data_IF_070725818101
#
_entry.id   IF_070725818101
#
_cell.length_a   1.000
_cell.length_b   1.000
_cell.length_c   1.000
_cell.angle_alpha   90.00
_cell.angle_beta   90.00
_cell.angle_gamma   90.00
#
_symmetry.space_group_name_H-M   'P 1'
#
loop_
_entity.id
_entity.type
_entity.pdbx_description
1 polymer ?
#
# COMPACT_ATOMS: atom_id res chain seq x y z
N UNK A 1 57.80 -26.99 39.79
CA UNK A 1 57.00 -26.71 38.46
C UNK A 1 56.20 -25.08 38.17
N UNK A 2 56.81 -24.34 37.30
CA UNK A 2 56.63 -23.10 36.79
C UNK A 2 55.46 -23.04 35.61
N UNK A 3 54.41 -22.60 35.93
CA UNK A 3 53.32 -22.50 34.99
C UNK A 3 53.99 -21.30 34.25
N UNK A 4 54.53 -22.03 33.07
CA UNK A 4 54.57 -20.90 31.93
C UNK A 4 53.60 -19.74 31.77
N UNK A 5 53.66 -18.58 32.08
CA UNK A 5 53.13 -17.32 31.77
C UNK A 5 52.47 -18.34 30.06
N UNK A 6 51.24 -18.52 29.40
CA UNK A 6 50.64 -18.02 28.19
C UNK A 6 50.45 -16.64 28.66
N UNK A 7 50.95 -15.84 28.63
CA UNK A 7 50.84 -14.56 28.31
C UNK A 7 50.87 -14.28 26.70
N UNK A 8 49.91 -15.25 25.74
CA UNK A 8 49.43 -15.40 24.83
C UNK A 8 48.46 -13.59 24.61
N UNK A 9 49.16 -12.64 24.55
CA UNK A 9 49.02 -11.26 24.39
C UNK A 9 49.02 -12.16 22.48
N UNK A 10 47.67 -12.47 22.13
CA UNK A 10 47.12 -12.88 21.09
C UNK A 10 46.19 -11.46 21.14
N UNK A 11 47.22 -10.38 20.60
CA UNK A 11 46.26 -8.97 20.89
C UNK A 11 44.85 -9.37 20.13
N UNK A 12 43.89 -9.91 19.94
CA UNK A 12 42.53 -10.43 19.52
C UNK A 12 42.50 -9.60 19.06
N UNK A 13 42.22 -9.14 17.77
CA UNK A 13 42.10 -7.61 16.76
C UNK A 13 40.73 -7.48 16.52
N UNK A 14 40.77 -6.86 17.70
CA UNK A 14 39.27 -6.45 17.63
C UNK A 14 38.44 -5.23 16.66
N UNK A 15 37.02 -5.63 15.99
CA UNK A 15 37.21 -4.91 15.02
C UNK A 15 37.43 -3.44 15.31
N UNK A 16 37.06 -2.60 16.03
CA UNK A 16 37.70 -1.36 16.24
C UNK A 16 39.04 -0.88 15.91
N UNK A 17 40.20 -1.96 15.91
CA UNK A 17 41.30 -1.78 15.22
C UNK A 17 41.17 -1.52 13.30
N UNK A 18 40.02 -2.29 13.25
CA UNK A 18 39.79 -2.06 11.37
C UNK A 18 39.68 -0.70 11.20
N UNK A 19 40.02 0.13 10.16
CA UNK A 19 40.04 1.19 9.26
C UNK A 19 38.27 1.04 8.89
N UNK A 20 37.26 1.68 9.07
CA UNK A 20 35.64 2.07 8.79
C UNK A 20 35.40 1.77 7.76
N UNK A 21 36.14 2.19 6.47
CA UNK A 21 36.01 1.89 5.06
C UNK A 21 36.47 0.59 5.11
N UNK A 22 37.26 -0.33 5.26
CA UNK A 22 37.84 -1.65 5.29
C UNK A 22 36.37 -2.81 6.31
N UNK A 23 36.07 -1.93 7.37
CA UNK A 23 35.01 -2.87 8.22
C UNK A 23 33.64 -2.61 7.09
N UNK A 24 33.26 -1.55 6.74
CA UNK A 24 32.14 -1.23 5.61
C UNK A 24 32.23 -2.27 4.23
N UNK A 25 33.62 -2.26 3.69
CA UNK A 25 33.92 -3.30 2.77
C UNK A 25 33.28 -4.69 2.99
N UNK A 26 33.74 -5.28 4.45
CA UNK A 26 33.52 -6.21 5.27
C UNK A 26 32.00 -6.68 5.14
N UNK A 27 31.46 -5.40 5.93
CA UNK A 27 29.86 -5.68 6.42
C UNK A 27 29.14 -5.79 5.29
N UNK A 28 29.42 -5.33 3.50
CA UNK A 28 28.89 -5.00 2.46
C UNK A 28 28.91 -6.22 1.31
N UNK A 29 29.68 -7.45 2.13
CA UNK A 29 29.65 -8.63 1.86
C UNK A 29 28.48 -10.14 3.02
N UNK A 30 28.09 -9.23 3.92
CA UNK A 30 26.93 -10.01 5.02
C UNK A 30 25.22 -9.85 4.23
N UNK A 31 24.82 -10.66 4.53
CA UNK A 31 23.30 -11.45 4.01
C UNK A 31 22.94 -10.15 5.02
N UNK A 32 21.34 -9.22 4.91
CA UNK A 32 20.68 -8.46 5.81
C UNK A 32 20.43 -8.64 7.31
N UNK A 33 20.36 -10.40 7.66
CA UNK A 33 20.21 -11.09 8.81
C UNK A 33 21.38 -10.77 9.12
N UNK A 34 22.76 -10.79 9.14
CA UNK A 34 24.17 -11.27 9.31
C UNK A 34 23.93 -10.07 10.13
N UNK A 35 23.98 -8.96 9.14
CA UNK A 35 24.50 -7.46 9.05
C UNK A 35 23.16 -6.77 10.50
N UNK A 36 22.34 -7.29 10.42
CA UNK A 36 20.98 -7.47 11.93
C UNK A 36 21.96 -7.86 12.87
N UNK A 37 22.43 -9.11 12.99
CA UNK A 37 22.95 -10.00 14.17
C UNK A 37 23.96 -8.99 14.97
N UNK A 38 25.18 -8.50 13.64
CA UNK A 38 25.96 -8.29 14.12
C UNK A 38 26.40 -6.79 14.10
N UNK A 39 24.94 -6.14 14.16
CA UNK A 39 24.56 -4.85 14.62
C UNK A 39 24.45 -4.73 16.20
N UNK A 40 24.30 -6.03 17.15
CA UNK A 40 23.75 -5.40 17.94
C UNK A 40 24.92 -5.81 18.69
N UNK A 41 25.86 -6.63 18.98
CA UNK A 41 27.29 -6.76 19.27
C UNK A 41 27.57 -6.02 19.97
N UNK A 42 27.91 -4.96 19.47
CA UNK A 42 29.31 -4.21 19.49
C UNK A 42 28.68 -2.57 18.68
N UNK A 43 28.75 -1.74 20.03
CA UNK A 43 28.52 -0.16 19.75
C UNK A 43 28.94 0.57 18.56
N UNK A 44 30.43 0.39 18.20
CA UNK A 44 30.97 0.61 17.28
C UNK A 44 30.49 -0.03 15.98
N UNK A 45 30.56 -1.40 15.80
CA UNK A 45 30.11 -2.04 14.77
C UNK A 45 28.86 -1.54 14.76
N UNK A 46 27.63 -1.25 15.61
CA UNK A 46 26.39 -0.75 15.37
C UNK A 46 26.14 0.17 14.52
N UNK A 47 27.63 1.43 14.72
CA UNK A 47 27.36 2.68 13.88
C UNK A 47 27.90 2.49 12.28
N UNK A 48 28.66 1.68 12.25
CA UNK A 48 29.32 1.40 10.95
C UNK A 48 28.04 0.43 9.93
N UNK A 49 27.61 -0.06 10.66
CA UNK A 49 26.84 -1.13 10.10
C UNK A 49 25.03 -0.38 9.88
N UNK A 50 25.18 1.07 10.42
CA UNK A 50 24.04 1.69 10.40
C UNK A 50 24.05 2.29 8.99
N UNK A 51 25.12 1.95 7.95
CA UNK A 51 25.32 3.13 7.63
C UNK A 51 24.52 2.69 5.87
N UNK A 52 24.43 3.96 5.31
CA UNK A 52 23.02 4.15 4.20
C UNK A 52 23.56 2.92 3.12
N UNK A 53 24.45 3.13 2.63
CA UNK A 53 25.67 2.60 1.56
C UNK A 53 25.05 0.77 1.71
N UNK A 54 25.26 0.32 3.14
CA UNK A 54 24.61 -0.55 3.36
C UNK A 54 23.62 -1.45 3.13
N UNK A 55 22.11 -0.77 3.50
CA UNK A 55 21.06 -1.05 3.92
C UNK A 55 20.10 -0.34 2.54
N UNK A 56 20.23 0.63 1.93
CA UNK A 56 19.57 1.28 0.83
C UNK A 56 19.44 0.24 -0.62
N UNK A 57 20.40 -0.41 -0.94
CA UNK A 57 20.63 -1.17 -2.00
C UNK A 57 20.05 -2.71 -1.78
N UNK A 58 19.96 -2.96 -0.43
CA UNK A 58 19.81 -4.29 0.19
C UNK A 58 17.69 -4.49 0.33
N UNK A 59 17.51 -3.07 0.93
CA UNK A 59 15.82 -2.57 0.71
C UNK A 59 15.61 -2.36 -0.50
N UNK A 60 16.23 -1.65 -1.49
CA UNK A 60 15.80 -1.52 -2.87
C UNK A 60 15.69 -2.81 -3.38
N UNK A 61 16.57 -3.66 -3.39
CA UNK A 61 16.35 -5.43 -4.03
C UNK A 61 14.94 -6.04 -3.60
N UNK A 62 15.15 -5.51 -2.06
CA UNK A 62 13.55 -6.39 -1.65
C UNK A 62 12.37 -5.95 -1.83
N UNK A 63 12.14 -4.30 -1.53
CA UNK A 63 11.16 -3.68 -2.01
C UNK A 63 11.29 -2.73 -3.09
N UNK A 64 11.19 -2.81 -4.38
CA UNK A 64 11.75 -1.67 -5.47
C UNK A 64 10.51 -0.63 -5.19
N UNK A 65 11.32 0.40 -5.28
CA UNK A 65 10.66 1.78 -5.23
C UNK A 65 10.40 2.25 -3.96
N UNK A 66 10.60 1.23 -2.79
CA UNK A 66 10.97 1.97 -1.15
C UNK A 66 11.50 3.34 -1.20
N UNK A 67 10.46 4.33 -0.49
CA UNK A 67 11.44 5.41 0.11
C UNK A 67 11.44 6.10 1.29
N UNK A 68 13.22 5.73 2.06
CA UNK A 68 13.02 5.62 3.44
C UNK A 68 12.84 8.03 3.68
N UNK A 69 13.14 8.24 2.96
CA UNK A 69 13.56 9.95 3.35
C UNK A 69 12.19 10.52 3.71
N UNK A 70 11.01 10.31 3.49
CA UNK A 70 9.55 10.43 3.88
C UNK A 70 9.43 9.91 5.07
N UNK A 71 9.60 8.42 5.22
CA UNK A 71 9.30 8.07 6.53
C UNK A 71 10.13 7.47 7.31
N UNK A 72 11.50 7.50 7.01
CA UNK A 72 12.32 7.59 8.08
C UNK A 72 13.35 8.27 8.02
N UNK A 73 13.31 9.55 7.72
CA UNK A 73 14.47 10.79 7.56
C UNK A 73 15.38 10.31 7.03
N UNK A 74 15.68 9.48 5.86
CA UNK A 74 16.77 8.94 5.48
C UNK A 74 17.22 7.88 5.79
N UNK A 75 16.70 7.28 7.06
CA UNK A 75 17.09 6.22 7.46
C UNK A 75 16.89 4.49 6.98
N UNK A 76 17.66 4.19 5.82
CA UNK A 76 17.77 2.63 5.60
C UNK A 76 17.64 1.51 6.02
N UNK A 77 18.63 1.85 7.55
CA UNK A 77 18.34 0.92 8.32
C UNK A 77 17.22 0.16 8.77
N UNK A 78 16.74 1.43 9.53
CA UNK A 78 15.35 1.38 10.49
C UNK A 78 14.07 1.36 9.55
N UNK A 79 13.94 1.37 8.03
CA UNK A 79 12.99 1.02 7.01
C UNK A 79 13.46 -0.42 6.73
N UNK A 80 14.24 -0.89 6.76
CA UNK A 80 14.69 -2.40 6.79
C UNK A 80 14.19 -3.28 7.80
N UNK A 81 14.36 -2.82 8.97
CA UNK A 81 13.88 -3.61 10.13
C UNK A 81 12.67 -3.67 10.78
N UNK A 82 12.14 -2.29 10.19
CA UNK A 82 10.48 -2.21 10.29
C UNK A 82 9.74 -3.28 9.34
N UNK A 83 10.46 -3.23 8.09
CA UNK A 83 9.18 -4.19 6.84
C UNK A 83 9.61 -5.19 6.45
N UNK A 84 11.25 -6.16 7.55
CA UNK A 84 11.45 -7.15 7.59
C UNK A 84 10.27 -8.20 7.72
N UNK A 85 9.90 -7.91 9.19
CA UNK A 85 8.76 -9.04 9.73
C UNK A 85 7.51 -9.02 9.16
N UNK A 86 6.75 -7.60 8.26
CA UNK A 86 6.00 -7.97 7.75
C UNK A 86 5.77 -8.97 6.54
N UNK A 87 4.79 -8.98 5.72
CA UNK A 87 4.33 -9.74 4.58
C UNK A 87 4.97 -9.00 3.74
N UNK A 88 5.56 -9.29 3.02
CA UNK A 88 6.59 -8.94 1.58
C UNK A 88 5.74 -8.02 0.34
N UNK A 89 4.14 -8.84 0.38
CA UNK A 89 3.42 -8.02 -0.23
C UNK A 89 2.81 -6.69 0.54
N UNK A 90 2.79 -6.66 1.46
CA UNK A 90 2.25 -5.26 2.27
C UNK A 90 3.37 -4.36 1.72
N UNK A 91 4.14 -4.50 1.93
CA UNK A 91 5.20 -2.83 1.84
C UNK A 91 5.06 -2.31 0.51
N UNK A 92 5.03 -3.54 -0.37
CA UNK A 92 5.20 -3.01 -1.80
C UNK A 92 3.80 -2.40 -2.22
N UNK A 93 2.66 -2.83 -1.73
CA UNK A 93 1.43 -2.13 -1.80
C UNK A 93 1.31 -0.75 -1.69
N UNK A 94 1.59 -0.98 -0.19
CA UNK A 94 1.45 0.50 0.39
C UNK A 94 2.50 1.36 -0.41
N UNK A 95 3.74 1.22 -0.93
CA UNK A 95 4.62 2.30 -1.52
C UNK A 95 3.75 2.15 -2.48
N UNK A 96 3.17 1.59 -3.99
CA UNK A 96 2.38 1.83 -4.97
C UNK A 96 1.26 2.71 -4.66
N UNK A 97 0.39 2.20 -3.22
CA UNK A 97 -0.88 3.35 -2.99
C UNK A 97 0.25 4.95 -3.27
N UNK A 98 0.74 4.84 -2.24
CA UNK A 98 1.69 6.33 -1.86
C UNK A 98 2.41 7.06 -3.27
N UNK A 99 2.50 6.11 -4.02
CA UNK A 99 3.31 6.80 -5.34
C UNK A 99 2.20 7.17 -5.99
N UNK A 100 1.20 6.23 -6.21
CA UNK A 100 -0.05 7.06 -7.07
C UNK A 100 -0.63 8.39 -5.97
N UNK A 101 -0.98 8.16 -5.02
CA UNK A 101 -1.74 9.33 -4.06
C UNK A 101 -0.47 10.55 -4.39
N UNK A 102 0.80 10.53 -4.19
CA UNK A 102 1.72 11.47 -4.59
C UNK A 102 1.88 12.22 -6.13
N UNK A 103 1.23 11.55 -6.77
CA UNK A 103 1.50 11.93 -8.10
C UNK A 103 -0.16 12.12 -8.41
N UNK A 104 -1.37 11.76 -8.05
CA UNK A 104 -2.38 12.33 -7.75
C UNK A 104 -2.44 14.04 -7.38
N UNK A 105 -2.03 13.93 -6.14
CA UNK A 105 -1.80 15.05 -4.93
C UNK A 105 -1.05 16.49 -6.06
N UNK A 106 0.39 15.91 -6.31
CA UNK A 106 0.56 16.53 -7.29
C UNK A 106 0.10 17.29 -8.27
N UNK A 107 -0.88 16.43 -8.89
CA UNK A 107 -1.25 17.31 -10.49
C UNK A 107 -2.84 18.17 -9.94
N UNK A 108 -3.12 17.90 -8.68
CA UNK A 108 -4.76 18.54 -8.58
C UNK A 108 -3.98 19.94 -7.64
N UNK A 109 -2.57 19.94 -7.05
CA UNK A 109 -1.70 21.16 -7.07
C UNK A 109 -1.71 22.01 -8.15
N UNK A 110 -1.26 21.60 -9.48
CA UNK A 110 -0.55 22.35 -10.56
C UNK A 110 -2.31 22.71 -11.15
N UNK A 111 -3.33 22.14 -10.95
CA UNK A 111 -4.39 22.41 -11.69
C UNK A 111 -5.04 23.46 -11.03
N UNK A 112 -5.15 23.50 -9.56
CA UNK A 112 -5.06 24.44 -8.79
C UNK A 112 -4.28 25.72 -8.79
N UNK A 113 -3.15 26.42 -9.39
CA UNK A 113 -2.11 26.90 -9.60
C UNK A 113 -2.57 27.67 -11.51
N UNK A 114 -2.88 26.72 -12.07
CA UNK A 114 -2.87 27.36 -13.33
C UNK A 114 -4.75 28.09 -13.21
N UNK A 115 -5.59 27.17 -12.40
CA UNK A 115 -7.16 27.93 -12.66
C UNK A 115 -6.72 29.31 -11.82
N UNK A 116 -5.66 29.54 -10.61
CA UNK A 116 -5.04 30.99 -9.91
C UNK A 116 -4.62 31.60 -10.55
N UNK A 117 -3.76 31.25 -12.14
CA UNK A 117 -3.12 31.95 -13.01
C UNK A 117 -3.58 32.78 -13.83
N UNK A 118 -4.95 31.62 -14.40
CA UNK A 118 -5.52 32.60 -15.63
C UNK A 118 -6.89 33.37 -15.13
N UNK A 119 -7.02 33.24 -13.41
CA UNK A 119 -8.20 34.45 -12.84
C UNK A 119 -7.71 35.84 -12.88
N UNK A 120 -6.18 35.77 -13.13
CA UNK A 120 -5.28 36.98 -12.55
C UNK A 120 -5.18 38.30 -13.68
N UNK A 121 -5.23 37.51 -14.84
CA UNK A 121 -4.83 38.06 -15.93
C UNK A 121 -6.08 38.44 -17.40
N UNK A 122 -7.29 38.19 -16.58
CA UNK A 122 -8.53 38.60 -16.96
C UNK A 122 -8.77 39.63 -17.06
N UNK A 123 -8.84 41.24 -16.11
CA UNK A 123 -9.38 42.13 -15.57
C UNK A 123 -8.42 43.17 -15.99
N UNK A 124 -7.33 43.53 -16.72
CA UNK A 124 -7.05 44.54 -17.29
C UNK A 124 -6.80 45.13 -18.67
N UNK A 125 -7.77 44.51 -19.42
CA UNK A 125 -7.74 45.24 -20.57
C UNK A 125 -9.58 45.52 -21.15
N UNK A 126 -9.53 46.91 -20.55
CA UNK A 126 -10.92 47.12 -21.29
C UNK A 126 -10.34 48.54 -21.78
N UNK A 127 -9.78 48.45 -23.20
CA UNK A 127 -9.95 49.55 -23.86
C UNK A 127 -9.12 48.91 -25.36
N UNK A 128 -9.79 48.43 -26.30
CA UNK A 128 -9.32 48.66 -27.80
C UNK A 128 -10.27 47.86 -28.87
N UNK A 129 -11.20 48.53 -29.47
CA UNK A 129 -11.85 47.86 -30.43
C UNK A 129 -11.24 47.54 -32.08
N UNK A 130 -10.98 46.36 -32.58
CA UNK A 130 -10.34 46.30 -33.64
C UNK A 130 -10.39 45.06 -34.19
N UNK A 131 -11.15 44.91 -35.20
CA UNK A 131 -11.41 44.00 -36.35
C UNK A 131 -10.66 42.89 -36.72
N UNK A 132 -11.18 41.85 -36.55
CA UNK A 132 -11.12 40.84 -37.81
C UNK A 132 -9.52 39.76 -37.61
N UNK A 133 -10.44 38.31 -37.75
CA UNK A 133 -8.75 37.32 -37.56
C UNK A 133 -9.20 35.87 -37.77
N UNK A 134 -10.09 35.39 -38.31
CA UNK A 134 -10.44 34.00 -38.40
C UNK A 134 -8.89 33.22 -38.09
N UNK A 135 -8.46 32.74 -37.05
CA UNK A 135 -7.45 31.80 -36.96
C UNK A 135 -7.86 30.65 -36.18
N UNK A 136 -8.81 29.54 -36.98
CA UNK A 136 -8.84 28.16 -36.41
C UNK A 136 -7.92 27.62 -35.91
N UNK A 137 -7.06 27.97 -34.44
CA UNK A 137 -6.39 26.21 -34.45
C UNK A 137 -6.97 26.22 -33.34
N UNK A 138 -7.56 24.78 -33.82
CA UNK A 138 -8.00 23.51 -32.51
C UNK A 138 -6.25 23.38 -31.91
N UNK A 139 -6.09 24.21 -30.62
CA UNK A 139 -5.48 23.69 -29.85
C UNK A 139 -6.32 22.15 -29.04
N UNK A 140 -5.91 21.15 -29.67
CA UNK A 140 -6.03 19.97 -29.25
C UNK A 140 -5.31 19.74 -27.85
N UNK A 141 -6.01 20.46 -26.58
CA UNK A 141 -5.96 19.88 -25.37
C UNK A 141 -5.07 18.57 -25.55
N UNK A 142 -3.95 18.66 -25.07
CA UNK A 142 -3.31 17.80 -24.68
C UNK A 142 -3.69 17.18 -23.29
N UNK A 143 -4.20 16.29 -23.91
CA UNK A 143 -4.93 14.95 -23.36
C UNK A 143 -4.67 15.09 -21.75
N UNK A 144 -4.98 16.04 -20.91
CA UNK A 144 -4.85 15.65 -19.39
C UNK A 144 -4.99 14.43 -18.94
N UNK A 145 -3.78 13.80 -18.97
CA UNK A 145 -3.81 12.45 -18.58
C UNK A 145 -4.17 12.07 -17.19
N UNK A 146 -5.56 11.27 -17.55
CA UNK A 146 -6.15 10.95 -16.52
C UNK A 146 -4.92 9.70 -16.51
N UNK A 147 -5.11 9.57 -15.06
CA UNK A 147 -4.48 8.36 -14.57
C UNK A 147 -5.89 7.57 -15.13
N UNK A 148 -5.00 6.82 -15.93
CA UNK A 148 -6.17 5.27 -16.56
C UNK A 148 -7.21 4.67 -14.87
N UNK A 149 -8.42 5.19 -14.76
CA UNK A 149 -9.26 4.49 -14.18
C UNK A 149 -9.26 3.29 -13.62
N UNK A 150 -8.25 2.66 -14.05
CA UNK A 150 -7.77 1.21 -14.21
C UNK A 150 -6.27 0.99 -13.32
N UNK A 151 -5.81 2.42 -13.27
CA UNK A 151 -4.39 2.36 -12.29
C UNK A 151 -5.27 2.53 -10.78
N UNK A 152 -5.76 2.99 -10.22
CA UNK A 152 -6.72 2.88 -8.91
C UNK A 152 -6.77 1.55 -8.40
N UNK A 153 -7.78 1.22 -9.20
CA UNK A 153 -8.74 0.00 -9.25
C UNK A 153 -7.77 -0.85 -9.16
N UNK A 154 -6.07 -0.92 -9.63
CA UNK A 154 -5.28 -1.84 -9.34
C UNK A 154 -4.67 -2.16 -8.21
N UNK A 155 -4.34 -0.37 -7.63
CA UNK A 155 -4.02 0.07 -6.63
C UNK A 155 -4.95 -0.57 -5.93
N UNK A 156 -6.08 -0.50 -5.63
CA UNK A 156 -7.26 -0.68 -4.35
C UNK A 156 -7.12 -2.21 -4.20
N UNK A 157 -6.72 -2.84 -5.75
CA UNK A 157 -7.36 -4.37 -5.37
C UNK A 157 -5.66 -5.12 -4.85
N UNK A 158 -5.13 -4.37 -5.33
CA UNK A 158 -3.37 -4.96 -4.22
C UNK A 158 -3.57 -4.30 -3.08
N UNK A 159 -4.01 -3.53 -2.73
CA UNK A 159 -4.14 -2.53 -1.19
C UNK A 159 -4.92 -3.71 -0.17
N UNK A 160 -5.57 -4.37 -0.83
CA UNK A 160 -6.83 -4.67 -0.44
C UNK A 160 -6.47 -6.24 -0.24
N UNK A 161 -5.50 -6.52 -1.14
CA UNK A 161 -5.29 -8.40 -0.75
C UNK A 161 -3.98 -7.82 -0.12
N UNK A 162 -3.00 -7.17 0.03
CA UNK A 162 -1.97 -6.71 1.00
C UNK A 162 -2.56 -6.62 2.50
N UNK A 163 -3.63 -5.84 2.55
CA UNK A 163 -4.84 -5.40 4.05
C UNK A 163 -5.24 -6.63 4.17
N UNK A 164 -5.61 -7.70 3.28
CA UNK A 164 -6.34 -8.81 4.06
C UNK A 164 -4.84 -9.83 4.61
N UNK A 165 -4.36 -10.00 3.75
CA UNK A 165 -2.90 -10.66 4.50
C UNK A 165 -2.25 -10.43 5.84
N UNK A 166 -2.49 -8.70 5.99
CA UNK A 166 -2.17 -7.72 7.40
C UNK A 166 -3.39 -8.04 8.28
N UNK A 167 -4.47 -8.47 8.02
CA UNK A 167 -5.96 -8.11 8.78
C UNK A 167 -5.56 -9.56 9.85
N UNK A 168 -5.24 -10.29 9.06
CA UNK A 168 -4.76 -12.05 10.32
C UNK A 168 -3.77 -11.28 11.57
N UNK A 169 -2.98 -10.52 10.78
CA UNK A 169 -1.51 -9.83 12.28
C UNK A 169 -2.19 -8.39 12.67
N UNK A 170 -2.54 -8.43 13.82
CA UNK A 170 -2.61 -7.41 14.32
C UNK A 170 -1.96 -6.56 14.34
N UNK A 171 -0.56 -7.03 14.78
CA UNK A 171 0.28 -6.30 14.99
C UNK A 171 0.97 -4.95 13.58
N UNK A 172 0.60 -5.73 12.41
CA UNK A 172 0.70 -4.19 11.22
C UNK A 172 0.18 -3.15 11.96
N UNK A 173 -1.25 -3.68 12.24
CA UNK A 173 -1.97 -2.41 12.55
C UNK A 173 -1.72 -1.11 13.53
N UNK A 174 -0.57 -1.78 14.43
CA UNK A 174 0.20 -0.93 14.89
C UNK A 174 1.56 -0.31 14.48
N UNK A 175 1.85 -0.52 12.85
CA UNK A 175 2.94 -0.15 12.08
C UNK A 175 2.65 1.41 11.70
N UNK A 176 3.90 1.96 11.19
CA UNK A 176 4.46 3.06 10.59
C UNK A 176 3.27 3.74 9.43
N UNK A 177 3.91 1.84 8.50
CA UNK A 177 3.75 1.38 7.20
C UNK A 177 2.06 2.03 6.95
N UNK A 178 1.25 0.96 8.24
CA UNK A 178 -0.40 0.83 7.99
C UNK A 178 -1.08 2.33 8.05
N UNK A 179 -0.23 3.05 9.40
CA UNK A 179 -0.60 4.14 9.66
C UNK A 179 -0.83 5.27 8.26
N UNK A 180 -0.01 5.36 7.49
CA UNK A 180 0.73 6.53 6.26
C UNK A 180 -0.41 5.66 5.41
N UNK A 181 -0.54 3.89 5.14
CA UNK A 181 -1.23 3.29 3.70
C UNK A 181 -2.51 3.82 4.11
N UNK A 182 -3.32 3.68 5.81
CA UNK A 182 -4.36 4.43 5.74
C UNK A 182 -4.81 6.25 5.95
N UNK A 183 -3.78 6.71 5.51
CA UNK A 183 -3.66 8.43 5.81
C UNK A 183 -4.09 8.95 4.27
N UNK A 184 -3.31 7.91 2.96
CA UNK A 184 -3.20 7.71 1.84
C UNK A 184 -4.64 7.56 1.13
N UNK A 185 -5.12 6.13 1.64
CA UNK A 185 -6.41 5.91 1.59
C UNK A 185 -7.99 6.82 2.07
N UNK A 186 -7.62 7.43 3.19
CA UNK A 186 -8.18 8.70 3.43
C UNK A 186 -8.59 9.43 2.76
N UNK A 187 -7.42 9.55 1.86
CA UNK A 187 -7.25 10.93 1.19
C UNK A 187 -8.29 10.66 0.18
N UNK A 188 -8.08 9.30 -0.60
CA UNK A 188 -8.95 9.07 -1.75
C UNK A 188 -10.11 9.14 -1.61
N UNK A 189 -10.68 8.28 -0.42
CA UNK A 189 -12.01 8.22 0.15
C UNK A 189 -13.17 9.94 0.10
N UNK A 190 -11.72 11.24 0.57
CA UNK A 190 -12.28 12.17 0.95
C UNK A 190 -12.55 12.92 -0.28
N UNK A 191 -11.64 13.18 -1.58
CA UNK A 191 -11.01 13.75 -2.34
C UNK A 191 -11.81 13.19 -3.50
N UNK A 192 -11.67 11.55 -3.54
CA UNK A 192 -12.28 10.93 -5.03
C UNK A 192 -13.01 9.83 -4.27
N UNK A 193 -14.16 10.25 -4.08
CA UNK A 193 -15.16 8.71 -3.73
C UNK A 193 -15.51 8.14 -4.96
N UNK A 194 -16.15 8.71 -5.84
CA UNK A 194 -16.76 8.07 -6.79
C UNK A 194 -15.61 6.35 -7.21
N UNK A 195 -14.25 6.69 -7.23
CA UNK A 195 -13.05 5.59 -7.28
C UNK A 195 -13.16 4.82 -6.22
N UNK A 196 -13.60 4.73 -4.73
CA UNK A 196 -13.86 4.19 -4.03
C UNK A 196 -15.27 3.11 -4.42
N UNK A 197 -16.25 3.85 -4.41
CA UNK A 197 -17.39 3.17 -5.28
C UNK A 197 -17.11 2.57 -6.71
N UNK A 198 -16.14 2.81 -7.57
CA UNK A 198 -16.17 2.57 -8.81
C UNK A 198 -15.32 0.38 -8.43
N UNK A 199 -14.10 0.87 -6.91
CA UNK A 199 -14.03 -0.26 -6.80
C UNK A 199 -14.64 -1.43 -5.89
N UNK A 200 -16.00 -0.85 -5.36
CA UNK A 200 -16.38 -1.53 -4.46
C UNK A 200 -17.89 -2.19 -6.05
N UNK A 201 -17.96 -1.47 -6.99
CA UNK A 201 -18.70 -1.68 -8.05
C UNK A 201 -18.15 -3.05 -8.73
N UNK A 202 -16.73 -2.49 -8.85
CA UNK A 202 -15.96 -3.59 -9.86
C UNK A 202 -15.84 -4.83 -9.41
N UNK A 203 -15.77 -5.17 -7.61
CA UNK A 203 -16.13 -6.03 -6.85
C UNK A 203 -17.15 -6.61 -6.84
N UNK A 204 -18.53 -6.19 -7.17
CA UNK A 204 -19.63 -6.88 -7.13
C UNK A 204 -19.85 -7.35 -8.63
N UNK A 205 -19.36 -6.71 -9.63
CA UNK A 205 -19.82 -7.09 -11.01
C UNK A 205 -18.76 -8.63 -11.30
N UNK A 206 -17.82 -8.53 -10.52
CA UNK A 206 -17.13 -9.23 -10.58
C UNK A 206 -17.47 -10.63 -9.66
N UNK A 207 -17.99 -10.36 -8.57
CA UNK A 207 -19.09 -11.51 -8.06
C UNK A 207 -20.08 -12.35 -9.06
N UNK A 208 -20.36 -11.57 -9.56
CA UNK A 208 -22.05 -11.83 -10.78
C UNK A 208 -21.29 -12.42 -11.54
N UNK A 209 -20.28 -12.18 -12.12
CA UNK A 209 -19.21 -13.11 -13.45
C UNK A 209 -18.89 -14.56 -12.77
N UNK A 210 -18.56 -14.53 -11.51
CA UNK A 210 -17.94 -16.03 -10.75
C UNK A 210 -18.85 -16.81 -10.93
N UNK A 211 -19.10 -17.41 -11.83
CA UNK A 211 -19.97 -18.97 -11.64
C UNK A 211 -19.83 -19.59 -10.41
N UNK A 212 -20.59 -20.49 -10.24
CA UNK A 212 -20.72 -21.71 -8.76
C UNK A 212 -19.39 -22.00 -8.98
N UNK A 213 -18.36 -22.46 -10.15
CA UNK A 213 -16.92 -23.12 -9.91
C UNK A 213 -15.65 -22.50 -9.30
N UNK A 214 -16.16 -20.99 -8.86
CA UNK A 214 -14.89 -20.21 -8.67
C UNK A 214 -14.47 -20.03 -7.34
N UNK A 215 -15.41 -20.78 -6.18
CA UNK A 215 -15.51 -20.25 -4.95
C UNK A 215 -14.45 -19.79 -3.74
N UNK A 216 -13.24 -20.74 -4.39
CA UNK A 216 -12.19 -21.51 -3.09
C UNK A 216 -11.11 -20.19 -3.31
N UNK A 217 -11.36 -19.21 -4.15
CA UNK A 217 -10.41 -18.40 -3.90
C UNK A 217 -10.74 -17.14 -4.11
N UNK A 218 -11.57 -17.03 -3.00
CA UNK A 218 -12.80 -15.48 -3.55
C UNK A 218 -12.84 -15.18 -1.70
N UNK A 219 -11.82 -14.61 -0.24
CA UNK A 219 -12.12 -13.73 0.41
C UNK A 219 -12.07 -12.82 0.17
N UNK A 220 -12.09 -12.22 -0.79
CA UNK A 220 -12.13 -10.75 -1.20
C UNK A 220 -13.03 -10.35 -1.25
N UNK A 221 -14.19 -10.92 -1.53
CA UNK A 221 -15.72 -10.58 -2.54
C UNK A 221 -17.01 -9.99 -1.09
N UNK A 222 -16.24 -10.83 0.23
CA UNK A 222 -17.25 -10.37 1.32
C UNK A 222 -17.01 -9.38 1.98
N UNK A 223 -15.45 -8.85 2.07
CA UNK A 223 -14.85 -7.68 2.59
C UNK A 223 -14.49 -6.27 2.25
N UNK A 224 -14.59 -5.55 0.95
CA UNK A 224 -14.46 -4.63 0.47
C UNK A 224 -15.20 -3.97 1.52
N UNK A 225 -15.86 -3.57 2.04
CA UNK A 225 -17.25 -3.21 2.78
C UNK A 225 -16.29 -3.05 4.07
N UNK A 226 -16.61 -4.47 4.78
CA UNK A 226 -16.03 -4.69 5.88
C UNK A 226 -14.08 -4.34 6.07
N UNK A 227 -13.81 -4.05 5.09
CA UNK A 227 -12.26 -3.66 5.07
C UNK A 227 -12.21 -2.15 4.64
N UNK A 228 -13.10 -1.59 4.37
CA UNK A 228 -13.23 -0.08 4.66
C UNK A 228 -13.73 0.76 6.15
N UNK A 229 -14.76 -0.19 6.50
CA UNK A 229 -15.20 -0.05 7.50
C UNK A 229 -14.53 -0.60 8.96
N UNK A 230 -13.19 -1.34 8.78
CA UNK A 230 -12.02 -1.66 9.20
C UNK A 230 -10.96 -0.92 9.17
N UNK A 231 -10.80 -0.05 8.40
CA UNK A 231 -9.74 0.60 8.48
C UNK A 231 -10.24 1.97 8.99
N UNK A 232 -11.47 1.83 9.26
CA UNK A 232 -12.27 3.52 9.89
C UNK A 232 -12.34 4.41 8.65
N UNK A 233 -12.61 4.36 7.32
CA UNK A 233 -12.03 5.28 5.94
C UNK A 233 -13.61 5.83 5.90
N UNK A 234 -14.32 4.81 6.53
CA UNK A 234 -15.69 5.93 6.67
C UNK A 234 -15.82 6.89 7.77
N UNK A 235 -15.20 7.10 8.70
CA UNK A 235 -14.99 8.00 9.85
C UNK A 235 -14.42 9.10 9.35
N UNK A 236 -15.51 9.97 9.00
CA UNK A 236 -15.10 11.35 8.69
C UNK A 236 -15.49 11.87 7.14
N UNK A 237 -15.70 10.49 5.81
CA UNK A 237 -16.14 10.84 5.34
C UNK A 237 -17.44 11.21 4.59
N UNK A 238 -17.55 12.31 4.09
CA UNK A 238 -19.34 12.59 3.64
C UNK A 238 -20.54 11.67 4.02
N UNK A 239 -21.00 12.43 4.83
CA UNK A 239 -22.98 11.52 4.50
C UNK A 239 -23.10 10.82 3.31
N UNK A 240 -22.63 11.16 2.44
CA UNK A 240 -23.61 11.10 0.84
C UNK A 240 -22.85 9.68 0.80
N UNK A 241 -21.23 9.47 0.61
CA UNK A 241 -20.01 8.45 0.92
C UNK A 241 -20.77 6.85 2.03
N UNK A 242 -20.86 7.52 2.36
CA UNK A 242 -21.22 6.50 4.24
C UNK A 242 -22.48 5.72 3.51
N UNK A 243 -23.44 7.01 2.91
CA UNK A 243 -24.68 6.09 3.12
C UNK A 243 -24.75 5.37 1.49
N UNK A 244 -23.74 5.42 0.24
CA UNK A 244 -23.79 5.26 -1.01
C UNK A 244 -23.35 3.66 -0.72
N UNK A 245 -22.16 3.83 0.38
CA UNK A 245 -21.02 2.65 0.57
C UNK A 245 -22.41 1.51 1.45
N UNK A 246 -23.05 2.14 2.51
CA UNK A 246 -23.58 1.57 3.08
C UNK A 246 -25.53 0.74 2.71
N UNK A 247 -25.52 1.67 1.40
CA UNK A 247 -26.07 0.86 0.68
C UNK A 247 -25.64 -0.20 -0.34
N UNK A 248 -24.98 -0.47 -0.98
CA UNK A 248 -24.22 -1.02 -1.61
C UNK A 248 -23.75 -2.36 -1.20
N UNK A 249 -22.98 -2.31 0.19
CA UNK A 249 -22.96 -3.09 1.66
C UNK A 249 -24.45 -3.91 1.40
N UNK A 250 -25.33 -3.79 1.77
CA UNK A 250 -27.01 -4.10 2.27
C UNK A 250 -26.84 -4.81 0.96
N UNK A 251 -26.75 -4.21 -0.33
CA UNK A 251 -27.47 -4.78 -1.71
C UNK A 251 -26.33 -6.72 -1.58
N UNK A 252 -25.22 -6.27 -1.52
CA UNK A 252 -23.86 -7.35 -1.40
C UNK A 252 -24.37 -8.51 -0.04
N UNK A 253 -25.02 -8.13 0.53
CA UNK A 253 -25.22 -8.74 1.99
C UNK A 253 -26.96 -9.78 1.46
N UNK A 254 -27.30 -9.34 0.78
CA UNK A 254 -28.83 -9.38 0.03
C UNK A 254 -28.30 -10.81 -1.10
N UNK A 255 -27.18 -10.35 -1.63
CA UNK A 255 -26.84 -11.15 -3.00
C UNK A 255 -26.37 -12.52 -2.35
N UNK A 256 -25.31 -12.25 -1.29
CA UNK A 256 -24.72 -13.57 -1.12
C UNK A 256 -25.85 -14.17 -0.20
N UNK A 257 -26.92 -13.62 0.47
CA UNK A 257 -27.93 -14.50 1.13
C UNK A 257 -28.77 -15.15 0.32
N UNK A 258 -28.64 -14.47 -1.05
CA UNK A 258 -29.69 -15.27 -2.13
C UNK A 258 -29.24 -16.53 -2.28
N UNK A 259 -27.68 -16.31 -3.28
CA UNK A 259 -26.19 -17.47 -3.54
C UNK A 259 -26.96 -18.68 -2.18
N UNK A 260 -26.48 -18.25 -0.92
CA UNK A 260 -26.67 -19.09 0.08
C UNK A 260 -27.86 -19.89 0.37
N UNK A 261 -28.73 -19.06 0.17
CA UNK A 261 -30.63 -19.94 -0.14
C UNK A 261 -30.39 -20.95 -1.29
N UNK A 262 -29.87 -20.42 -2.47
CA UNK A 262 -30.22 -21.28 -3.59
C UNK A 262 -29.25 -22.38 -3.43
N UNK A 263 -27.64 -21.81 -2.93
CA UNK A 263 -26.88 -23.27 -2.74
C UNK A 263 -27.57 -24.00 -1.84
N UNK A 264 -28.15 -23.84 -0.51
CA UNK A 264 -28.86 -25.00 -0.18
C UNK A 264 -30.25 -25.38 -0.92
N UNK A 265 -31.12 -25.03 -1.23
CA UNK A 265 -31.80 -25.77 -2.19
C UNK A 265 -31.53 -26.04 -3.43
N UNK A 266 -30.27 -26.05 -3.82
CA UNK A 266 -29.47 -26.92 -5.42
C UNK A 266 -29.33 -28.20 -5.12
N UNK A 267 -28.68 -28.30 -3.41
CA UNK A 267 -28.17 -29.35 -2.88
C UNK A 267 -29.50 -30.85 -2.86
N UNK A 268 -30.22 -31.03 -3.10
CA UNK A 268 -31.31 -32.09 -3.31
C UNK A 268 -30.37 -33.57 -2.35
N UNK A 269 -30.46 -33.71 -1.40
CA UNK A 269 -30.17 -34.58 -1.05
C UNK A 269 -29.81 -35.94 -1.54
N UNK A 270 -28.94 -37.05 -1.51
CA UNK A 270 -29.38 -38.17 -2.57
C UNK A 270 -30.74 -39.07 -1.74
N UNK A 271 -31.55 -39.44 -2.35
CA UNK A 271 -32.67 -39.98 -1.64
C UNK A 271 -32.13 -41.46 -1.21
N UNK A 272 -33.25 -41.24 0.27
CA UNK A 272 -32.47 -41.45 1.46
C UNK A 272 -31.61 -41.94 2.34
N UNK A 273 -31.22 -40.52 2.37
CA UNK A 273 -30.26 -39.96 3.58
C UNK A 273 -30.95 -39.42 4.58
N UNK A 274 -30.90 -39.74 5.62
CA UNK A 274 -31.66 -39.33 7.26
C UNK A 274 -31.13 -37.80 7.52
N UNK A 275 -32.28 -36.86 7.46
CA UNK A 275 -31.65 -35.51 8.13
C UNK A 275 -30.39 -35.17 9.22
N UNK A 276 -29.99 -36.39 9.80
CA UNK A 276 -29.05 -36.54 10.78
C UNK A 276 -27.51 -36.98 10.20
N UNK A 277 -27.52 -36.86 8.66
CA UNK A 277 -25.98 -37.13 8.25
C UNK A 277 -25.09 -36.11 8.60
N UNK A 278 -23.86 -36.25 8.76
CA UNK A 278 -23.12 -35.60 8.27
C UNK A 278 -22.34 -34.77 7.15
N UNK A 279 -23.10 -35.10 6.58
CA UNK A 279 -22.96 -34.44 5.32
C UNK A 279 -24.27 -32.59 5.41
N UNK A 280 -25.00 -32.85 6.55
CA UNK A 280 -25.71 -31.82 6.24
C UNK A 280 -24.99 -30.65 7.56
N UNK A 281 -24.35 -30.95 8.46
CA UNK A 281 -23.94 -30.62 9.85
C UNK A 281 -22.62 -30.26 8.80
#
# INVERSE_FOLDING_TARGET
>A
MKRAELDSAACAATFQALPPDLLLHILGLLSAQDLAAVSIQDTYVRQVASDRTLWEPLALARWPGADAERQYAGNWHRLYLVRAPLNHTFPLAADRVRAVTAAQQQRHAEQQQVQRGAGSRGESSAAAAGAGGQGGHSGRAASVAALPHLAFEDVMRQTFNAGLACSKDRAVRRTAEWRELKTDLTWWATQRPEVVVAFIRSTHEALAAGGRGGWSDTPWRRSAVAFLLDLGLLVGAHASVANRVASEARALDRAISAVQREASSAVAGPDGIPAEHWWFN
#
